data_IF_583606642948
#
_entry.id   IF_583606642948
#
_cell.length_a   1.000
_cell.length_b   1.000
_cell.length_c   1.000
_cell.angle_alpha   90.00
_cell.angle_beta   90.00
_cell.angle_gamma   90.00
#
_symmetry.space_group_name_H-M   'P 1'
#
loop_
_entity.id
_entity.type
_entity.pdbx_description
1 polymer ?
#
# COMPACT_ATOMS: atom_id res chain seq x y z
N UNK A 1 -5.79 22.63 8.86
CA UNK A 1 -5.94 21.29 7.57
C UNK A 1 -4.98 20.41 7.63
N UNK A 2 -3.84 20.28 7.47
CA UNK A 2 -2.86 19.61 7.24
C UNK A 2 -2.37 18.97 8.26
N UNK A 3 -2.32 19.66 9.49
CA UNK A 3 -1.99 18.85 11.01
C UNK A 3 -3.05 18.31 11.43
N UNK A 4 -4.04 18.60 11.33
CA UNK A 4 -5.62 18.11 11.80
C UNK A 4 -5.48 16.26 10.83
N UNK A 5 -5.45 16.46 9.76
CA UNK A 5 -5.19 15.42 8.64
C UNK A 5 -4.02 14.32 9.23
N UNK A 6 -3.38 15.25 9.70
CA UNK A 6 -1.69 14.08 10.64
C UNK A 6 -2.21 13.30 11.65
N UNK A 7 -2.92 14.02 12.45
CA UNK A 7 -3.22 13.50 13.87
C UNK A 7 -4.44 12.87 13.57
N UNK A 8 -5.43 12.94 12.73
CA UNK A 8 -6.31 11.75 12.33
C UNK A 8 -6.37 10.44 11.53
N UNK A 9 -4.90 10.77 10.50
CA UNK A 9 -4.29 9.59 10.16
C UNK A 9 -2.89 8.63 10.96
N UNK A 10 -2.77 9.32 11.93
CA UNK A 10 -1.67 8.28 13.16
C UNK A 10 -3.01 7.63 14.18
N UNK A 11 -4.48 8.40 14.16
CA UNK A 11 -5.06 8.31 14.91
C UNK A 11 -5.64 6.18 14.47
N UNK A 12 -5.40 6.21 13.17
CA UNK A 12 -5.83 4.91 12.53
C UNK A 12 -4.49 3.85 12.94
N UNK A 13 -3.19 4.34 13.14
CA UNK A 13 -2.58 3.36 14.20
C UNK A 13 -2.93 2.60 15.67
N UNK A 14 -3.87 3.53 16.33
CA UNK A 14 -4.68 3.38 17.52
C UNK A 14 -5.51 2.28 17.32
N UNK A 15 -5.66 1.91 16.45
CA UNK A 15 -7.05 0.66 15.94
C UNK A 15 -5.94 -0.89 15.66
N UNK A 16 -6.77 -1.71 16.25
CA UNK A 16 -5.90 -3.25 15.93
C UNK A 16 -5.95 -3.50 15.25
N UNK A 17 -7.19 -3.84 14.17
CA UNK A 17 -7.45 -3.82 12.91
C UNK A 17 -6.36 -3.49 11.72
N UNK A 18 -5.95 -2.25 12.13
CA UNK A 18 -5.04 -1.76 11.00
C UNK A 18 -3.55 -2.45 11.21
N UNK A 19 -3.21 -2.85 12.70
CA UNK A 19 -1.92 -4.18 12.47
C UNK A 19 -2.26 -5.60 12.04
N UNK A 20 -3.84 -6.11 12.09
CA UNK A 20 -3.83 -7.08 12.15
C UNK A 20 -4.26 -7.49 10.38
N UNK A 21 -4.49 -5.83 9.93
CA UNK A 21 -4.60 -5.95 7.85
C UNK A 21 -2.76 -5.76 7.75
N UNK A 22 -2.20 -5.04 8.48
CA UNK A 22 -0.60 -5.10 8.19
C UNK A 22 -0.17 -6.66 7.95
N UNK A 23 -0.44 -7.61 9.39
CA UNK A 23 -0.26 -8.83 8.57
C UNK A 23 -0.46 -9.22 7.67
N UNK A 24 -2.06 -8.97 7.47
CA UNK A 24 -2.37 -9.97 5.84
C UNK A 24 -1.77 -9.26 4.96
N UNK A 25 -1.74 -7.77 4.74
CA UNK A 25 -0.53 -7.49 3.91
C UNK A 25 0.58 -8.36 3.46
N UNK A 26 0.90 -8.07 4.48
CA UNK A 26 2.38 -8.69 4.51
C UNK A 26 2.64 -10.20 4.09
N UNK A 27 1.18 -11.01 4.67
CA UNK A 27 0.77 -12.42 4.17
C UNK A 27 0.85 -12.42 2.80
N UNK A 28 0.15 -11.30 1.90
CA UNK A 28 -0.50 -11.46 0.56
C UNK A 28 1.14 -11.30 0.04
N UNK A 29 2.00 -10.32 0.68
CA UNK A 29 3.30 -9.93 0.20
C UNK A 29 3.69 -11.04 -0.58
N UNK A 30 4.31 -11.76 0.68
CA UNK A 30 5.54 -12.07 1.46
C UNK A 30 5.62 -13.64 1.18
N UNK A 31 4.60 -14.28 1.29
CA UNK A 31 4.04 -16.22 1.13
C UNK A 31 4.58 -16.04 -0.25
N UNK A 32 3.79 -15.71 -1.52
CA UNK A 32 4.49 -16.03 -2.77
C UNK A 32 5.54 -15.87 -2.76
N UNK A 33 6.42 -14.44 -2.62
CA UNK A 33 7.93 -14.75 -2.57
C UNK A 33 8.35 -15.47 -1.93
N UNK A 34 8.28 -15.78 -0.85
CA UNK A 34 9.10 -17.04 0.19
C UNK A 34 9.17 -17.98 -1.05
N UNK A 35 7.30 -18.90 -1.29
CA UNK A 35 7.48 -19.90 -1.82
C UNK A 35 8.29 -20.27 -2.97
N UNK A 36 8.49 -18.79 -4.20
CA UNK A 36 8.93 -18.74 -5.14
C UNK A 36 10.40 -19.25 -4.89
N UNK A 37 10.98 -18.31 -4.26
CA UNK A 37 12.58 -18.33 -3.60
C UNK A 37 12.96 -19.55 -3.14
N UNK A 38 12.18 -20.55 -2.25
CA UNK A 38 12.65 -21.79 -2.05
C UNK A 38 12.04 -23.09 -3.36
N UNK A 39 11.49 -23.17 -4.36
CA UNK A 39 11.38 -23.18 -5.35
C UNK A 39 12.34 -22.92 -6.56
N UNK A 40 12.69 -22.03 -6.45
CA UNK A 40 13.74 -21.54 -7.23
C UNK A 40 15.53 -22.02 -7.06
N UNK A 41 15.46 -22.07 -5.22
CA UNK A 41 16.70 -22.47 -4.94
C UNK A 41 16.69 -24.31 -4.53
N UNK A 42 15.62 -24.95 -5.04
CA UNK A 42 15.74 -26.19 -4.27
C UNK A 42 16.53 -26.87 -5.60
N UNK A 43 16.47 -26.34 -6.32
CA UNK A 43 17.22 -27.49 -7.67
C UNK A 43 18.84 -26.76 -7.62
N UNK A 44 19.38 -28.02 -7.39
CA UNK A 44 20.95 -28.00 -6.60
C UNK A 44 22.18 -27.87 -7.91
N UNK A 45 21.94 -28.20 -9.15
CA UNK A 45 22.98 -28.33 -10.31
C UNK A 45 23.13 -27.34 -11.48
N UNK A 46 22.10 -26.23 -11.68
CA UNK A 46 21.95 -25.77 -12.74
C UNK A 46 21.83 -24.46 -12.31
N UNK A 47 22.42 -23.33 -12.86
CA UNK A 47 22.17 -22.06 -12.47
C UNK A 47 20.84 -21.48 -12.37
N UNK A 48 20.33 -20.72 -11.93
CA UNK A 48 19.17 -19.69 -11.93
C UNK A 48 18.79 -19.51 -13.30
N UNK A 49 17.85 -20.68 -13.22
CA UNK A 49 17.51 -20.61 -14.69
C UNK A 49 16.16 -18.85 -14.77
N UNK A 50 16.96 -18.50 -15.96
CA UNK A 50 16.68 -17.11 -16.67
C UNK A 50 15.35 -16.42 -16.95
N UNK A 51 14.31 -17.53 -16.57
CA UNK A 51 13.17 -17.37 -16.79
C UNK A 51 12.41 -17.15 -15.24
N UNK A 52 13.01 -17.19 -14.12
CA UNK A 52 12.50 -17.47 -12.67
C UNK A 52 12.99 -15.86 -12.24
N UNK A 53 14.13 -15.35 -13.22
CA UNK A 53 14.27 -14.16 -12.94
C UNK A 53 13.10 -12.72 -13.69
N UNK A 54 12.80 -13.05 -14.95
CA UNK A 54 11.76 -12.12 -15.84
C UNK A 54 10.33 -12.14 -14.79
N UNK A 55 9.88 -13.29 -14.54
CA UNK A 55 8.53 -13.60 -13.52
C UNK A 55 8.58 -13.02 -12.66
N UNK A 56 9.74 -13.30 -11.09
CA UNK A 56 9.72 -12.61 -10.43
C UNK A 56 9.98 -11.05 -10.54
N UNK A 57 10.74 -10.48 -11.17
CA UNK A 57 10.48 -9.57 -11.79
C UNK A 57 8.73 -8.32 -11.77
N UNK A 58 7.96 -8.87 -12.59
CA UNK A 58 6.62 -8.69 -12.90
C UNK A 58 5.93 -8.96 -11.25
N UNK A 59 6.20 -10.09 -10.84
CA UNK A 59 5.30 -10.80 -9.80
C UNK A 59 5.06 -10.24 -8.89
N UNK A 60 6.84 -9.57 -8.02
CA UNK A 60 6.41 -8.73 -7.27
C UNK A 60 5.92 -7.60 -7.06
N UNK A 61 6.14 -6.32 -7.83
CA UNK A 61 4.97 -5.24 -8.18
C UNK A 61 3.43 -5.62 -8.18
N UNK A 62 3.23 -6.68 -8.98
CA UNK A 62 1.70 -7.22 -8.96
C UNK A 62 1.58 -7.82 -7.10
N UNK A 63 2.01 -8.40 -6.82
CA UNK A 63 1.71 -8.74 -4.73
C UNK A 63 2.02 -7.59 -4.11
N UNK A 64 2.50 -6.79 -4.03
CA UNK A 64 2.30 -5.19 -3.78
C UNK A 64 1.12 -4.30 -3.85
N UNK A 65 0.46 -4.25 -5.40
CA UNK A 65 -0.75 -3.74 -5.37
C UNK A 65 -1.96 -4.29 -5.07
N UNK A 66 -1.68 -6.11 -5.01
CA UNK A 66 -2.67 -6.85 -4.63
C UNK A 66 -3.08 -6.51 -3.29
N UNK A 67 -1.44 -6.77 -2.15
CA UNK A 67 -1.72 -6.22 -1.23
C UNK A 67 -2.15 -5.09 -0.57
N UNK A 68 -1.59 -4.06 -1.43
CA UNK A 68 -2.11 -2.81 -1.12
C UNK A 68 -3.38 -1.96 -1.01
N UNK A 69 -4.26 -2.87 -2.17
CA UNK A 69 -5.75 -2.59 -2.08
C UNK A 69 -6.12 -3.64 -1.58
N UNK A 70 -6.36 -4.74 -1.00
CA UNK A 70 -6.63 -5.17 0.27
C UNK A 70 -6.27 -4.79 1.50
N UNK A 71 -5.36 -4.36 2.00
CA UNK A 71 -5.00 -3.46 2.69
C UNK A 71 -5.97 -2.15 2.79
N UNK A 72 -6.37 -1.12 2.38
CA UNK A 72 -6.49 -0.03 2.08
C UNK A 72 -8.28 0.39 1.74
N UNK A 73 -8.77 -1.27 1.36
CA UNK A 73 -9.97 -1.31 1.03
C UNK A 73 -10.50 -1.82 2.42
N UNK A 74 -9.90 -3.06 2.76
CA UNK A 74 -10.06 -3.35 4.24
C UNK A 74 -10.34 -2.19 5.26
N UNK A 75 -9.32 -1.03 5.78
CA UNK A 75 -9.21 -0.14 6.70
C UNK A 75 -10.08 0.98 5.88
N UNK A 76 -10.65 1.19 4.45
CA UNK A 76 -11.47 2.26 4.67
C UNK A 76 -12.41 3.01 5.41
N UNK A 77 -13.37 2.39 5.94
CA UNK A 77 -14.32 2.84 6.77
C UNK A 77 -13.79 3.25 7.61
N UNK A 78 -11.86 3.00 8.57
CA UNK A 78 -11.47 3.25 9.14
C UNK A 78 -10.89 4.65 9.17
N UNK A 79 -10.17 4.44 8.00
CA UNK A 79 -9.59 5.67 7.07
C UNK A 79 -10.01 6.80 6.73
N UNK A 80 -11.50 6.96 6.26
CA UNK A 80 -12.09 8.38 6.29
C UNK A 80 -12.95 8.47 7.56
N UNK A 81 -12.71 7.88 8.64
CA UNK A 81 -13.11 8.24 9.47
C UNK A 81 -15.09 7.98 9.98
N UNK A 82 -15.24 6.84 8.56
CA UNK A 82 -16.54 6.35 9.34
C UNK A 82 -17.26 4.92 10.02
N UNK A 83 -15.96 4.54 10.77
CA UNK A 83 -16.29 3.37 11.56
C UNK A 83 -15.27 3.04 12.47
N UNK A 84 -15.34 2.45 13.36
CA UNK A 84 -14.38 2.03 14.35
C UNK A 84 -14.12 0.92 13.79
N UNK A 85 -15.00 -0.18 12.93
CA UNK A 85 -14.38 -1.59 12.44
C UNK A 85 -14.41 -1.31 10.66
N UNK A 86 -12.92 -2.42 10.76
CA UNK A 86 -12.71 -2.64 9.32
C UNK A 86 -13.67 -3.12 8.68
N UNK A 87 -13.31 -3.33 7.29
CA UNK A 87 -14.49 -3.99 6.32
C UNK A 87 -13.21 -5.12 5.39
N UNK A 88 -13.71 -5.88 6.43
CA UNK A 88 -12.54 -7.55 6.28
C UNK A 88 -13.37 -8.48 5.03
N UNK A 89 -14.48 -8.28 4.81
CA UNK A 89 -14.58 -8.94 3.42
C UNK A 89 -15.44 -7.52 1.73
N UNK A 90 -14.69 -6.53 2.37
CA UNK A 90 -15.34 -5.45 1.19
C UNK A 90 -14.01 -5.58 -0.08
N UNK A 91 -13.00 -5.76 -0.19
CA UNK A 91 -12.29 -6.10 -1.01
C UNK A 91 -12.72 -7.25 -1.77
N UNK A 92 -12.87 -8.82 -1.43
CA UNK A 92 -13.12 -9.73 -1.90
C UNK A 92 -14.17 -10.07 -2.53
N UNK A 93 -15.52 -9.46 -1.82
CA UNK A 93 -17.15 -9.16 -2.30
C UNK A 93 -16.82 -8.20 -3.40
N UNK A 94 -16.15 -7.17 -3.36
CA UNK A 94 -16.10 -6.18 -4.36
C UNK A 94 -15.20 -7.02 -5.84
N UNK A 95 -14.36 -7.48 -5.71
CA UNK A 95 -13.74 -8.26 -6.46
C UNK A 95 -14.67 -9.35 -7.55
N UNK A 96 -15.63 -10.07 -6.35
CA UNK A 96 -16.45 -10.63 -7.18
C UNK A 96 -17.64 -10.07 -8.15
N UNK A 97 -18.14 -9.23 -7.16
CA UNK A 97 -19.12 -8.41 -7.94
C UNK A 97 -19.15 -7.66 -9.02
N UNK A 98 -17.66 -6.63 -9.06
CA UNK A 98 -17.79 -6.13 -9.95
C UNK A 98 -16.05 -6.25 -10.57
N UNK A 99 -15.84 -7.31 -11.14
CA UNK A 99 -14.34 -7.71 -11.61
C UNK A 99 -13.78 -6.99 -12.54
N UNK A 100 -14.52 -5.94 -13.34
CA UNK A 100 -14.13 -5.02 -14.14
C UNK A 100 -13.58 -4.45 -13.99
N UNK A 101 -14.15 -3.22 -12.97
CA UNK A 101 -13.99 -2.17 -12.59
C UNK A 101 -12.57 -2.52 -11.41
N UNK A 102 -12.47 -3.68 -10.85
CA UNK A 102 -11.45 -3.95 -10.39
C UNK A 102 -9.25 -4.38 -11.03
N UNK A 103 -10.29 -5.29 -11.77
CA UNK A 103 -9.30 -5.61 -13.00
C UNK A 103 -8.69 -4.33 -13.29
N UNK A 104 -9.67 -3.40 -14.03
CA UNK A 104 -9.17 -2.05 -14.40
C UNK A 104 -8.10 -0.82 -13.46
N UNK A 105 -8.62 -1.20 -12.19
CA UNK A 105 -7.39 -0.59 -11.10
C UNK A 105 -6.60 -1.47 -10.74
N UNK A 106 -6.14 -2.70 -10.44
CA UNK A 106 -5.17 -3.62 -10.65
C UNK A 106 -4.07 -3.24 -11.23
N UNK A 107 -4.54 -2.96 -12.96
CA UNK A 107 -3.74 -2.96 -13.90
C UNK A 107 -3.31 -1.39 -14.18
N UNK A 108 -3.93 -0.96 -13.49
CA UNK A 108 -3.89 0.83 -13.16
C UNK A 108 -2.20 1.25 -12.45
N UNK A 109 -2.77 0.47 -11.56
CA UNK A 109 -1.51 -0.13 -10.11
C UNK A 109 -0.23 -0.83 -10.65
N UNK A 110 -0.38 -1.61 -11.77
CA UNK A 110 0.63 -2.11 -11.69
C UNK A 110 1.40 -1.78 -12.99
N UNK A 111 0.61 -1.02 -14.22
CA UNK A 111 1.45 0.04 -14.74
C UNK A 111 2.39 1.29 -13.89
N UNK A 112 1.26 1.83 -13.16
CA UNK A 112 1.81 2.84 -12.69
C UNK A 112 3.18 2.29 -11.71
N UNK A 113 2.97 1.13 -10.69
CA UNK A 113 4.46 0.87 -9.98
C UNK A 113 5.64 0.53 -11.16
N UNK A 114 5.24 -0.10 -12.12
CA UNK A 114 6.18 -0.20 -13.27
C UNK A 114 6.78 0.68 -13.60
N UNK A 115 5.60 2.07 -14.38
CA UNK A 115 6.66 3.24 -14.40
C UNK A 115 7.51 4.13 -13.23
N UNK A 116 6.69 4.39 -12.19
CA UNK A 116 7.68 4.56 -11.10
C UNK A 116 8.74 3.55 -11.08
N UNK A 117 8.63 2.47 -11.13
CA UNK A 117 10.00 1.51 -10.98
C UNK A 117 11.21 2.27 -11.78
N UNK A 118 11.06 2.25 -13.36
CA UNK A 118 12.16 3.38 -13.67
C UNK A 118 12.42 4.69 -13.39
N UNK A 119 11.71 5.08 -12.56
CA UNK A 119 12.59 6.18 -11.72
C UNK A 119 13.40 6.31 -10.92
N UNK A 120 15.02 6.37 -11.28
CA UNK A 120 15.79 5.92 -10.19
C UNK A 120 15.77 5.87 -8.71
N UNK A 121 15.21 7.27 -8.43
CA UNK A 121 14.98 7.99 -6.81
C UNK A 121 14.04 7.35 -6.53
N UNK A 122 13.00 7.21 -7.22
CA UNK A 122 11.36 6.62 -6.04
C UNK A 122 11.52 5.16 -6.52
N UNK A 123 12.16 4.39 -7.59
CA UNK A 123 12.20 3.20 -7.28
C UNK A 123 13.04 2.11 -6.03
N UNK A 124 13.96 3.04 -5.40
CA UNK A 124 14.43 2.63 -4.26
C UNK A 124 13.98 2.98 -3.05
N UNK A 125 12.89 4.48 -3.29
CA UNK A 125 12.18 4.57 -1.97
C UNK A 125 10.78 3.37 -1.72
N UNK A 126 10.88 2.32 -1.27
CA UNK A 126 10.15 1.54 -0.95
C UNK A 126 8.46 2.31 -0.47
N UNK A 127 8.46 3.27 0.45
CA UNK A 127 7.83 3.71 1.29
C UNK A 127 7.06 4.98 0.43
N UNK A 128 8.04 5.74 -0.95
CA UNK A 128 7.36 6.12 -1.27
C UNK A 128 6.15 5.76 -2.53
N UNK A 129 7.02 4.61 -2.83
CA UNK A 129 6.44 3.88 -3.98
C UNK A 129 4.59 3.30 -3.26
N UNK A 130 4.70 2.85 -1.97
CA UNK A 130 3.54 3.00 -1.26
C UNK A 130 2.82 3.62 -1.07
N UNK A 131 3.39 5.08 -0.79
CA UNK A 131 2.73 6.41 -0.57
C UNK A 131 1.59 6.80 -1.94
N UNK A 132 2.37 6.70 -3.27
CA UNK A 132 1.98 6.87 -4.36
C UNK A 132 0.98 6.04 -4.62
N UNK A 133 1.46 4.65 -5.32
CA UNK A 133 0.35 3.39 -5.05
C UNK A 133 -0.99 3.67 -3.73
N UNK A 134 -0.98 3.64 -2.74
CA UNK A 134 -1.80 3.87 -2.07
C UNK A 134 -2.65 5.06 -2.24
N UNK A 135 -2.17 6.03 -2.84
CA UNK A 135 -2.50 7.28 -3.01
C UNK A 135 -3.77 6.83 -4.27
N UNK A 136 -3.14 6.33 -5.46
CA UNK A 136 -4.26 6.16 -6.66
C UNK A 136 -5.23 5.22 -6.12
N UNK A 137 -4.86 4.14 -5.20
CA UNK A 137 -5.91 2.87 -4.86
C UNK A 137 -6.87 3.53 -3.89
N UNK A 138 -6.68 4.65 -3.44
CA UNK A 138 -7.45 5.40 -2.17
C UNK A 138 -8.59 6.37 -3.21
N UNK A 139 -8.05 7.03 -4.46
CA UNK A 139 -8.59 7.96 -5.43
C UNK A 139 -9.46 7.04 -6.30
N UNK A 140 -9.22 5.69 -6.96
CA UNK A 140 -9.91 4.67 -7.39
C UNK A 140 -11.67 4.24 -6.42
N UNK A 141 -10.63 4.48 -4.56
CA UNK A 141 -11.84 3.90 -3.97
C UNK A 141 -12.69 5.21 -3.62
N UNK A 142 -12.47 6.24 -4.03
CA UNK A 142 -13.44 7.27 -3.99
C UNK A 142 -14.40 7.68 -4.81
N UNK A 143 -13.49 6.92 -6.14
CA UNK A 143 -14.28 7.66 -7.69
C UNK A 143 -15.00 6.04 -7.34
N UNK A 144 -15.56 5.10 -7.10
CA UNK A 144 -16.28 3.82 -7.16
C UNK A 144 -17.01 3.80 -5.64
N UNK A 145 -16.93 4.68 -4.96
CA UNK A 145 -18.06 5.23 -3.72
C UNK A 145 -19.01 6.63 -3.97
N UNK A 146 -18.06 7.31 -4.92
CA UNK A 146 -18.62 8.83 -5.21
C UNK A 146 -19.76 8.51 -6.77
N UNK A 147 -19.53 7.12 -7.23
CA UNK A 147 -20.45 6.41 -8.51
C UNK A 147 -21.83 6.50 -7.89
N UNK A 148 -21.65 5.86 -6.71
CA UNK A 148 -23.23 5.70 -5.74
C UNK A 148 -23.97 6.39 -5.59
N UNK A 149 -23.40 7.78 -5.27
CA UNK A 149 -24.17 8.96 -4.51
C UNK A 149 -24.29 10.29 -5.34
N UNK A 150 -25.54 10.56 -5.94
CA UNK A 150 -26.10 11.81 -7.11
C UNK A 150 -25.13 12.77 -7.15
N UNK A 151 -24.23 13.00 -6.13
CA UNK A 151 -23.73 14.72 -5.83
C UNK A 151 -22.24 14.58 -6.02
N UNK A 152 -21.65 13.61 -7.10
CA UNK A 152 -20.22 13.39 -6.94
C UNK A 152 -19.84 14.44 -7.88
N UNK A 153 -20.21 15.88 -8.00
CA UNK A 153 -19.88 16.61 -8.81
C UNK A 153 -18.76 17.52 -7.89
N UNK A 154 -18.59 17.43 -6.36
CA UNK A 154 -17.94 18.13 -5.38
C UNK A 154 -16.67 17.85 -4.45
N UNK A 155 -16.35 16.62 -4.87
CA UNK A 155 -15.22 15.48 -4.25
C UNK A 155 -14.26 16.11 -4.65
N UNK A 156 -13.38 16.67 -4.47
CA UNK A 156 -12.14 17.26 -4.54
C UNK A 156 -10.82 16.52 -3.70
N UNK A 157 -10.51 15.52 -4.91
CA UNK A 157 -9.50 14.58 -4.55
C UNK A 157 -8.19 14.72 -4.71
N UNK A 158 -8.21 16.21 -5.81
CA UNK A 158 -6.50 16.69 -5.78
C UNK A 158 -6.15 18.02 -4.39
N UNK A 159 -5.00 17.01 -3.15
CA UNK A 159 -5.15 18.33 -2.12
C UNK A 159 -4.05 19.47 -2.61
N UNK A 160 -4.27 20.73 -1.74
CA UNK A 160 -3.83 21.84 -2.39
C UNK A 160 -1.66 21.33 -2.33
N UNK A 161 -1.06 22.63 -2.81
CA UNK A 161 0.00 22.16 -3.06
C UNK A 161 0.70 21.87 -1.89
N UNK A 162 0.44 22.82 -0.57
CA UNK A 162 1.61 22.94 0.92
C UNK A 162 0.80 21.29 1.37
N UNK A 163 -0.18 20.99 1.60
CA UNK A 163 -0.76 19.37 1.71
C UNK A 163 0.35 18.26 0.96
N UNK A 164 0.66 18.33 -0.37
CA UNK A 164 1.60 17.35 -0.70
C UNK A 164 2.93 17.65 -0.66
N UNK A 165 3.39 18.53 -0.35
CA UNK A 165 4.40 19.18 0.61
C UNK A 165 4.82 18.59 1.67
N UNK A 166 3.58 18.48 2.66
CA UNK A 166 3.83 17.70 3.55
C UNK A 166 3.82 16.43 3.76
N UNK A 167 2.55 16.00 2.82
CA UNK A 167 2.95 14.52 2.67
C UNK A 167 4.36 13.89 2.40
N UNK A 168 4.64 14.81 1.05
CA UNK A 168 6.08 14.61 0.95
C UNK A 168 7.10 14.25 2.23
N UNK A 169 7.18 15.75 2.97
CA UNK A 169 8.06 15.70 3.95
C UNK A 169 7.64 14.82 4.91
N UNK A 170 6.60 14.17 5.54
CA UNK A 170 6.16 13.06 6.03
C UNK A 170 7.06 11.85 5.63
N UNK A 171 6.27 11.67 4.08
CA UNK A 171 6.52 10.31 3.48
C UNK A 171 8.27 10.20 3.40
N UNK A 172 9.33 11.07 3.40
CA UNK A 172 10.71 11.03 3.23
C UNK A 172 11.26 10.89 4.72
N UNK A 173 10.07 11.19 5.81
CA UNK A 173 11.36 10.68 7.17
C UNK A 173 10.39 9.27 7.40
N UNK A 174 9.14 9.17 7.12
CA UNK A 174 8.99 7.95 7.04
C UNK A 174 9.52 6.59 6.13
N UNK A 175 10.23 7.22 5.46
CA UNK A 175 10.53 6.14 4.32
C UNK A 175 12.22 5.97 4.83
N UNK A 176 12.53 6.95 5.37
CA UNK A 176 14.08 6.96 6.64
C UNK A 176 14.23 6.31 7.79
N UNK A 177 13.14 6.12 8.13
CA UNK A 177 12.91 5.22 9.31
C UNK A 177 12.28 4.23 8.89
N UNK A 178 11.62 3.81 7.76
CA UNK A 178 11.31 2.58 7.28
C UNK A 178 12.91 1.86 7.37
N UNK A 179 13.81 2.86 6.21
CA UNK A 179 15.38 1.73 6.06
C UNK A 179 15.47 1.50 7.23
N UNK A 180 15.82 2.18 8.23
CA UNK A 180 16.25 2.48 9.72
C UNK A 180 16.18 0.34 10.08
N UNK A 181 14.65 0.48 10.24
CA UNK A 181 14.00 -0.32 10.89
C UNK A 181 14.23 -1.73 10.34
N UNK A 182 13.99 -1.58 9.05
CA UNK A 182 13.87 -3.37 8.13
C UNK A 182 15.68 -3.13 7.67
N UNK A 183 16.55 -2.13 7.62
CA UNK A 183 18.23 -2.78 8.16
C UNK A 183 18.40 -3.88 9.54
N UNK A 184 17.68 -2.77 10.66
CA UNK A 184 17.88 -3.38 11.95
C UNK A 184 17.35 -5.39 11.99
N UNK A 185 16.27 -5.13 11.12
CA UNK A 185 15.19 -6.66 11.35
C UNK A 185 15.90 -7.32 10.35
N UNK A 186 17.07 -7.26 9.05
CA UNK A 186 17.73 -8.26 8.15
C UNK A 186 18.91 -8.63 8.51
N UNK A 187 19.72 -7.46 10.16
CA UNK A 187 20.63 -7.68 10.58
C UNK A 187 20.27 -8.54 12.05
N UNK A 188 19.34 -8.99 12.53
CA UNK A 188 18.39 -9.81 13.30
C UNK A 188 18.24 -11.10 12.84
N UNK A 189 17.54 -11.11 11.63
CA UNK A 189 17.30 -12.40 10.75
C UNK A 189 18.33 -13.31 10.28
N UNK A 190 18.87 -12.68 9.48
CA UNK A 190 20.33 -12.69 9.20
C UNK A 190 21.38 -13.60 10.07
N UNK A 191 21.62 -13.08 10.96
CA UNK A 191 22.19 -13.69 12.53
C UNK A 191 21.85 -15.55 12.21
N UNK A 192 20.66 -15.70 11.94
CA UNK A 192 20.52 -17.25 11.93
C UNK A 192 19.94 -17.82 10.75
N UNK A 193 19.98 -17.19 10.08
CA UNK A 193 19.51 -17.99 8.04
C UNK A 193 20.16 -16.65 7.30
N UNK A 194 21.34 -17.36 6.80
CA UNK A 194 21.97 -16.47 5.48
C UNK A 194 20.31 -16.12 4.35
N UNK A 195 20.82 -14.53 4.30
CA UNK A 195 20.22 -14.24 2.95
C UNK A 195 18.39 -13.78 3.18
N UNK A 196 17.58 -14.38 4.00
CA UNK A 196 16.11 -14.32 4.41
C UNK A 196 15.79 -13.36 5.20
N UNK A 197 16.59 -12.31 5.71
CA UNK A 197 16.48 -11.02 5.82
C UNK A 197 16.31 -9.72 5.09
N UNK A 198 17.05 -10.31 3.98
CA UNK A 198 16.51 -9.56 2.24
C UNK A 198 15.52 -9.62 1.66
N UNK A 199 14.87 -10.77 1.68
CA UNK A 199 13.56 -10.84 1.28
C UNK A 199 12.33 -9.90 2.51
N UNK A 200 12.72 -9.84 3.94
CA UNK A 200 11.64 -8.90 4.68
C UNK A 200 11.97 -7.49 4.46
N UNK A 201 13.18 -7.18 3.70
CA UNK A 201 13.86 -5.60 3.98
C UNK A 201 12.35 -4.58 2.91
N UNK A 202 12.14 -5.16 1.92
CA UNK A 202 11.49 -4.38 1.03
C UNK A 202 9.64 -4.22 2.02
N UNK A 203 9.09 -5.89 2.05
CA UNK A 203 7.99 -5.32 2.55
C UNK A 203 7.45 -4.87 4.25
N UNK A 204 8.57 -4.82 4.74
CA UNK A 204 8.58 -4.11 6.05
C UNK A 204 8.93 -2.64 5.99
N UNK A 205 10.08 -1.76 4.84
CA UNK A 205 9.86 -0.59 4.44
C UNK A 205 8.73 -0.04 3.70
N UNK A 206 8.15 -0.66 2.98
CA UNK A 206 6.82 -0.68 2.31
C UNK A 206 5.56 0.07 3.81
N UNK A 207 5.28 -0.58 4.57
CA UNK A 207 4.65 -0.52 6.01
C UNK A 207 4.77 1.07 5.92
N UNK A 208 5.53 1.26 5.95
CA UNK A 208 6.03 3.12 6.78
C UNK A 208 5.48 4.18 5.06
N UNK A 209 5.19 3.63 4.29
CA UNK A 209 4.81 4.32 3.41
C UNK A 209 3.09 4.33 3.64
N UNK A 210 2.43 3.64 4.23
CA UNK A 210 0.92 3.60 4.76
C UNK A 210 0.90 5.01 5.44
N UNK A 211 1.69 5.41 6.58
CA UNK A 211 1.79 6.40 7.51
C UNK A 211 0.82 7.45 6.80
N UNK A 212 2.33 7.94 5.44
CA UNK A 212 1.58 9.49 5.01
C UNK A 212 0.25 8.87 4.08
N UNK A 213 0.07 7.45 3.86
CA UNK A 213 -0.94 7.57 2.42
C UNK A 213 -2.93 7.39 3.97
N UNK A 214 -2.49 7.16 5.20
CA UNK A 214 -3.63 7.52 6.18
C UNK A 214 -3.98 8.96 6.57
N UNK A 215 -2.70 9.72 6.02
CA UNK A 215 -3.14 11.32 6.23
C UNK A 215 -3.80 11.54 5.27
N UNK A 216 -3.44 11.44 4.09
CA UNK A 216 -4.43 11.28 2.78
C UNK A 216 -5.63 10.89 3.16
N UNK A 217 -5.52 9.84 3.44
CA UNK A 217 -7.18 9.32 3.24
C UNK A 217 -8.20 9.86 4.44
N UNK A 218 -7.21 10.46 5.45
CA UNK A 218 -8.16 11.11 6.39
C UNK A 218 -8.30 12.70 5.50
N UNK A 219 -7.74 13.12 5.18
CA UNK A 219 -7.80 14.14 4.25
C UNK A 219 -9.12 13.82 3.41
N UNK A 220 -9.20 12.74 2.43
CA UNK A 220 -10.31 12.66 1.72
C UNK A 220 -11.11 12.22 2.76
N UNK A 221 -11.54 11.84 3.52
CA UNK A 221 -12.67 11.12 4.37
C UNK A 221 -13.05 12.91 4.73
N UNK A 222 -12.63 13.40 4.57
CA UNK A 222 -13.60 15.42 5.52
C UNK A 222 -13.63 15.63 3.94
N UNK A 223 -13.56 15.34 2.65
CA UNK A 223 -13.81 16.07 1.51
C UNK A 223 -15.31 15.04 1.07
N UNK A 224 -15.14 13.90 1.48
CA UNK A 224 -16.29 13.17 1.53
C UNK A 224 -17.45 13.24 2.51
N UNK A 225 -17.02 13.37 3.54
CA UNK A 225 -17.85 14.42 4.55
C UNK A 225 -18.70 15.68 3.91
N UNK A 226 -18.12 16.15 4.09
CA UNK A 226 -18.60 17.77 3.28
C UNK A 226 -19.33 17.09 2.17
N UNK A 227 -19.02 16.67 1.35
CA UNK A 227 -20.09 16.21 -0.29
C UNK A 227 -21.23 15.56 0.49
N UNK A 228 -21.23 14.54 1.68
CA UNK A 228 -22.22 14.01 1.74
C UNK A 228 -23.26 14.24 2.73
N UNK A 229 -22.73 15.94 3.46
CA UNK A 229 -23.84 16.35 3.80
C UNK A 229 -23.74 16.03 5.69
N UNK A 230 -22.83 15.14 5.89
CA UNK A 230 -22.61 13.91 7.34
C UNK A 230 -21.50 14.49 7.99
#
# INVERSE_FOLDING_TARGET
MFWESVWAGLTVLGHWQTWLAAVEYLGIYLIPTVIIGVASGAGNDEGPKPLAGCLTMLLSPLLQCAATIVFLWTLSPILFGRSSQAAWAFPWQFMVANPWPFAKMSLALLVAAFVLGFIPIIGRIQAALTLLLGSITLIFLVWILGSQFPNHQHIQVKPGFWFVTGLLVVGGLCAWLGTIVSAFLVVLVDRKQEGWGQLLLMPVAALFGFIPVFMYAAWLGRQLAFALGV
#
